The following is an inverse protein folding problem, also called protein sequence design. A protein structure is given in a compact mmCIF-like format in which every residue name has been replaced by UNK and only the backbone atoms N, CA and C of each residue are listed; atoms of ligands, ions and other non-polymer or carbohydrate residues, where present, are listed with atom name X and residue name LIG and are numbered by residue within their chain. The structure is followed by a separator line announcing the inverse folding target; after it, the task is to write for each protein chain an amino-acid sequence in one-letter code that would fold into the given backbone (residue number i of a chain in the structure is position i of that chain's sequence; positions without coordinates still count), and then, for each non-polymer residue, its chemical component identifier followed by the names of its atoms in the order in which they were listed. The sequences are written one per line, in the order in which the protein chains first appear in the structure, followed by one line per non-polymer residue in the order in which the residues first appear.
data_IF_790754818418
#
_entry.id   IF_790754818418
#
_cell.length_a   1.000
_cell.length_b   1.000
_cell.length_c   1.000
_cell.angle_alpha   90.00
_cell.angle_beta   90.00
_cell.angle_gamma   90.00
#
_symmetry.space_group_name_H-M   'P 1'
#
loop_
_entity.id
_entity.type
_entity.pdbx_description
1 polymer ?
#
# COMPACT_ATOMS: atom_id res chain seq x y z
N UNK A 1 38.23 45.55 -53.04
CA UNK A 1 37.95 44.04 -52.67
C UNK A 1 38.08 43.54 -51.08
N UNK A 2 39.27 44.19 -50.12
CA UNK A 2 39.53 43.69 -49.18
C UNK A 2 38.84 43.75 -48.02
N UNK A 3 37.73 44.47 -48.36
CA UNK A 3 36.57 44.97 -47.03
C UNK A 3 35.41 44.00 -47.47
N UNK A 4 34.71 43.25 -48.82
CA UNK A 4 34.12 42.02 -49.30
C UNK A 4 34.48 40.48 -48.39
N UNK A 5 36.16 40.59 -48.67
CA UNK A 5 36.96 38.94 -48.24
C UNK A 5 36.62 38.96 -46.42
N UNK A 6 36.77 40.42 -45.70
CA UNK A 6 36.37 40.28 -44.56
C UNK A 6 35.04 39.71 -43.56
N UNK A 7 34.04 40.49 -44.80
CA UNK A 7 32.86 40.40 -44.17
C UNK A 7 32.29 38.59 -44.55
N UNK A 8 32.72 38.16 -46.00
CA UNK A 8 32.61 36.85 -45.83
C UNK A 8 33.13 36.05 -44.93
N UNK A 9 34.30 36.10 -44.17
CA UNK A 9 34.85 35.40 -43.06
C UNK A 9 34.75 35.45 -42.23
N UNK A 10 34.01 36.57 -41.49
CA UNK A 10 33.42 37.17 -40.07
C UNK A 10 32.19 36.10 -40.59
N UNK A 11 31.74 35.87 -41.55
CA UNK A 11 30.08 35.23 -41.54
C UNK A 11 30.40 34.05 -41.81
N UNK A 12 31.79 32.99 -41.89
CA UNK A 12 31.86 31.71 -42.10
C UNK A 12 32.72 31.39 -40.26
N UNK A 13 33.23 32.82 -39.53
CA UNK A 13 33.28 32.21 -38.18
C UNK A 13 31.65 31.70 -37.46
N UNK A 14 30.98 33.12 -37.61
CA UNK A 14 29.46 33.06 -37.32
C UNK A 14 29.13 31.37 -37.57
N UNK A 15 29.10 31.03 -38.93
CA UNK A 15 28.41 29.46 -39.22
C UNK A 15 28.94 28.48 -38.48
N UNK A 16 30.07 28.78 -38.36
CA UNK A 16 30.87 27.63 -37.22
C UNK A 16 30.89 27.22 -36.01
N UNK A 17 30.42 29.02 -34.90
CA UNK A 17 30.00 29.00 -34.25
C UNK A 17 28.75 29.14 -33.90
N UNK A 18 27.56 29.32 -34.99
CA UNK A 18 26.27 28.56 -34.61
C UNK A 18 26.36 27.15 -34.74
N UNK A 19 27.12 26.32 -35.48
CA UNK A 19 27.15 24.87 -35.39
C UNK A 19 27.35 24.21 -34.21
N UNK A 20 28.59 24.68 -33.23
CA UNK A 20 29.02 24.53 -32.51
C UNK A 20 27.94 24.32 -31.27
N UNK A 21 27.91 25.99 -31.34
CA UNK A 21 26.30 26.37 -29.94
C UNK A 21 25.08 24.83 -30.34
N UNK A 22 24.99 24.45 -31.62
CA UNK A 22 24.34 23.31 -31.86
C UNK A 22 24.37 22.19 -31.48
N UNK A 23 25.64 21.49 -31.51
CA UNK A 23 26.44 20.45 -31.32
C UNK A 23 26.70 20.60 -29.89
N UNK A 24 26.85 21.50 -29.16
CA UNK A 24 27.37 22.00 -27.68
C UNK A 24 25.39 21.56 -26.98
N UNK A 25 24.48 22.13 -27.33
CA UNK A 25 23.14 21.78 -26.94
C UNK A 25 22.88 20.84 -26.98
N UNK A 26 22.74 19.85 -28.12
CA UNK A 26 22.22 18.47 -28.30
C UNK A 26 22.85 17.79 -27.45
N UNK A 27 24.33 17.80 -27.10
CA UNK A 27 24.73 17.03 -26.15
C UNK A 27 24.80 17.19 -25.16
N UNK A 28 24.32 18.40 -24.56
CA UNK A 28 24.15 18.89 -22.99
C UNK A 28 22.48 17.98 -22.77
N UNK A 29 21.13 18.54 -24.03
CA UNK A 29 20.15 17.77 -23.81
C UNK A 29 20.12 16.43 -24.20
N UNK A 30 21.03 15.71 -24.83
CA UNK A 30 21.64 14.24 -24.74
C UNK A 30 22.05 13.71 -23.26
N UNK A 31 22.79 14.17 -22.50
CA UNK A 31 23.44 13.42 -21.48
C UNK A 31 22.23 13.85 -20.54
N UNK A 32 21.66 14.64 -20.60
CA UNK A 32 20.17 15.00 -19.31
C UNK A 32 19.61 13.66 -19.51
N UNK A 33 18.65 13.91 -20.66
CA UNK A 33 17.97 12.63 -20.80
C UNK A 33 18.17 10.94 -20.48
N UNK A 34 19.52 11.02 -21.00
CA UNK A 34 20.39 9.57 -20.81
C UNK A 34 20.55 9.39 -19.35
N UNK A 35 20.20 10.48 -18.35
CA UNK A 35 20.88 10.29 -16.90
C UNK A 35 19.79 10.18 -16.48
N UNK A 36 18.74 11.00 -16.81
CA UNK A 36 16.87 10.78 -16.31
C UNK A 36 16.40 9.27 -16.58
N UNK A 37 16.80 8.73 -18.04
CA UNK A 37 16.09 7.20 -18.37
C UNK A 37 16.79 6.39 -16.87
N UNK A 38 17.62 6.85 -16.75
CA UNK A 38 18.98 5.73 -16.00
C UNK A 38 18.54 5.79 -14.84
N UNK A 39 17.94 7.13 -14.36
CA UNK A 39 17.88 7.59 -12.50
C UNK A 39 16.66 6.14 -12.31
N UNK A 40 15.55 6.59 -13.63
CA UNK A 40 14.16 6.14 -13.47
C UNK A 40 14.17 4.82 -13.23
N UNK A 41 15.17 4.02 -14.39
CA UNK A 41 15.41 3.04 -14.10
C UNK A 41 16.19 2.18 -12.78
N UNK A 42 16.75 3.02 -12.56
CA UNK A 42 17.69 2.26 -11.01
C UNK A 42 16.62 2.73 -9.99
N UNK A 43 15.88 3.82 -9.94
CA UNK A 43 14.60 3.69 -8.88
C UNK A 43 13.51 2.38 -9.25
N UNK A 44 13.24 2.30 -10.22
CA UNK A 44 12.28 0.88 -10.60
C UNK A 44 13.09 0.34 -10.17
N UNK A 45 14.61 -0.57 -10.27
CA UNK A 45 15.23 -1.30 -9.92
C UNK A 45 14.91 -1.79 -8.19
N UNK A 46 14.97 -0.31 -7.89
CA UNK A 46 15.25 -0.46 -5.91
C UNK A 46 13.75 -1.06 -5.62
N UNK A 47 12.83 -0.69 -6.10
CA UNK A 47 11.61 -0.58 -5.41
C UNK A 47 11.17 -2.32 -6.13
N UNK A 48 11.51 -2.75 -6.78
CA UNK A 48 11.03 -3.81 -7.46
C UNK A 48 11.95 -4.75 -6.38
N UNK A 49 13.50 -4.52 -5.99
CA UNK A 49 14.07 -5.54 -5.22
C UNK A 49 13.47 -5.45 -3.68
N UNK A 50 12.95 -4.03 -3.52
CA UNK A 50 12.26 -4.29 -1.77
C UNK A 50 11.22 -4.85 -1.87
N UNK A 51 10.29 -5.37 -3.17
CA UNK A 51 9.18 -5.81 -3.05
C UNK A 51 9.17 -7.05 -2.61
N UNK A 52 10.29 -7.40 -3.95
CA UNK A 52 11.25 -8.93 -3.82
C UNK A 52 11.28 -9.55 -2.38
N UNK A 53 12.07 -8.79 -1.72
CA UNK A 53 12.79 -9.01 -0.32
C UNK A 53 11.61 -8.70 0.66
N UNK A 54 10.66 -8.26 0.28
CA UNK A 54 9.17 -8.57 0.91
C UNK A 54 8.62 -9.42 1.25
N UNK A 55 8.20 -9.70 -0.11
CA UNK A 55 7.29 -10.92 -0.35
C UNK A 55 7.83 -12.12 0.56
N UNK A 56 9.71 -12.71 0.68
CA UNK A 56 10.28 -13.44 0.48
C UNK A 56 10.12 -14.06 2.80
N UNK A 57 10.15 -12.34 2.94
CA UNK A 57 9.79 -12.00 4.88
C UNK A 57 8.57 -12.22 4.64
N UNK A 58 7.47 -12.21 4.04
CA UNK A 58 6.06 -12.61 4.34
C UNK A 58 5.84 -13.80 4.47
N UNK A 59 6.60 -14.67 3.59
CA UNK A 59 6.26 -16.27 3.30
C UNK A 59 6.77 -16.87 4.45
N UNK A 60 7.67 -16.17 5.40
CA UNK A 60 8.34 -17.03 6.91
C UNK A 60 7.94 -16.31 7.81
N UNK A 61 7.20 -15.69 7.65
CA UNK A 61 5.96 -15.11 8.88
C UNK A 61 5.01 -16.00 9.52
N UNK A 62 4.73 -16.04 10.33
CA UNK A 62 3.82 -17.30 10.99
C UNK A 62 2.87 -15.99 11.77
N UNK A 63 3.01 -14.98 12.10
CA UNK A 63 1.65 -14.07 12.73
C UNK A 63 0.71 -13.63 11.61
N UNK A 64 -0.15 -13.70 11.93
CA UNK A 64 -1.55 -13.21 10.85
C UNK A 64 -1.67 -11.60 10.87
N UNK A 65 -1.83 -11.06 11.80
CA UNK A 65 -1.55 -9.30 11.70
C UNK A 65 -0.23 -8.79 11.80
N UNK A 66 1.04 -9.63 11.75
CA UNK A 66 2.03 -8.98 10.90
C UNK A 66 1.78 -8.99 9.60
N UNK A 67 1.54 -10.21 9.35
CA UNK A 67 1.67 -10.64 7.83
C UNK A 67 0.51 -9.62 7.40
N UNK A 68 -0.79 -9.16 7.47
CA UNK A 68 -1.80 -8.69 6.76
C UNK A 68 -0.91 -7.07 6.91
N UNK A 69 -0.48 -6.02 7.88
CA UNK A 69 0.18 -5.25 7.60
C UNK A 69 1.67 -5.28 6.89
N UNK A 70 2.19 -6.22 6.71
CA UNK A 70 2.95 -6.03 5.90
C UNK A 70 2.79 -6.13 4.38
N UNK A 71 1.48 -7.05 4.32
CA UNK A 71 0.69 -6.58 2.85
C UNK A 71 -0.09 -5.63 1.97
N UNK A 72 0.01 -4.79 3.45
CA UNK A 72 -0.51 -3.23 2.96
C UNK A 72 0.81 -2.69 2.64
N UNK A 73 1.72 -2.77 3.19
CA UNK A 73 2.86 -1.77 2.58
C UNK A 73 3.61 -1.99 1.49
N UNK A 74 3.51 -3.31 1.26
CA UNK A 74 4.21 -4.49 0.15
C UNK A 74 3.10 -3.49 -1.22
N UNK A 75 1.62 -3.94 -0.71
CA UNK A 75 0.66 -3.35 -1.75
C UNK A 75 0.95 -1.70 -1.95
N UNK A 76 0.97 -0.96 -0.94
CA UNK A 76 1.11 0.25 -1.31
C UNK A 76 3.26 0.46 -2.18
N UNK A 77 3.67 -0.02 -1.96
CA UNK A 77 5.12 0.15 -2.73
C UNK A 77 4.93 -0.95 -4.35
N UNK A 78 3.69 -1.62 -4.54
CA UNK A 78 3.39 -2.15 -6.01
C UNK A 78 2.27 -0.97 -6.56
N UNK A 79 1.41 -0.04 -5.81
CA UNK A 79 1.21 0.84 -6.35
C UNK A 79 2.06 2.08 -7.21
N UNK A 80 3.20 2.48 -6.38
CA UNK A 80 4.35 2.85 -6.69
C UNK A 80 5.14 2.20 -7.97
N UNK A 81 4.99 0.79 -7.71
CA UNK A 81 5.53 0.31 -9.21
C UNK A 81 5.22 0.77 -10.39
N UNK A 82 3.71 0.87 -10.25
CA UNK A 82 2.78 0.68 -11.56
C UNK A 82 2.65 2.07 -11.46
N UNK A 83 3.15 2.99 -10.79
CA UNK A 83 3.39 4.44 -11.09
C UNK A 83 4.43 4.58 -11.88
N UNK A 84 5.77 4.72 -11.40
CA UNK A 84 7.28 4.34 -12.10
C UNK A 84 6.59 3.58 -13.79
N UNK A 85 6.74 2.78 -13.45
CA UNK A 85 6.11 2.14 -15.29
C UNK A 85 5.22 2.93 -16.01
N UNK A 86 4.22 3.99 -15.52
CA UNK A 86 3.30 4.73 -15.86
C UNK A 86 4.40 5.95 -16.42
N UNK A 87 5.03 6.53 -15.25
CA UNK A 87 6.29 7.35 -15.71
C UNK A 87 7.32 6.90 -16.47
N UNK A 88 7.80 6.24 -16.35
CA UNK A 88 8.70 5.22 -17.45
C UNK A 88 7.94 5.24 -19.04
N UNK A 89 7.35 4.90 -18.86
CA UNK A 89 6.49 4.93 -20.42
C UNK A 89 6.11 6.28 -21.19
N UNK A 90 6.08 6.93 -20.32
CA UNK A 90 5.77 8.44 -20.75
C UNK A 90 7.27 8.81 -21.44
N UNK A 91 8.26 8.43 -20.32
CA UNK A 91 9.40 9.16 -21.04
C UNK A 91 10.29 8.72 -22.13
N UNK A 92 10.25 7.48 -22.39
CA UNK A 92 10.41 6.48 -23.36
C UNK A 92 9.76 6.89 -24.59
N UNK A 93 8.35 7.56 -25.00
CA UNK A 93 7.56 7.75 -25.48
C UNK A 93 7.81 9.59 -25.98
N UNK A 94 8.45 9.85 -25.02
CA UNK A 94 9.04 11.46 -25.49
C UNK A 94 10.00 11.37 -26.05
N UNK A 95 11.18 10.25 -25.54
CA UNK A 95 11.97 10.02 -26.42
C UNK A 95 12.14 9.29 -27.66
N UNK A 96 11.15 9.31 -27.92
CA UNK A 96 10.82 7.95 -28.61
C UNK A 96 11.54 8.58 -30.33
N UNK A 97 10.93 9.67 -30.46
CA UNK A 97 11.42 10.01 -31.62
C UNK A 97 12.65 11.01 -31.74
N UNK A 98 13.83 11.04 -30.45
CA UNK A 98 14.90 11.11 -30.79
C UNK A 98 15.94 9.50 -30.60
N UNK A 99 15.56 8.85 -29.99
CA UNK A 99 16.03 7.83 -29.85
C UNK A 99 16.07 6.40 -30.63
N UNK A 100 17.56 5.87 -31.43
CA UNK A 100 17.66 4.85 -32.34
C UNK A 100 16.71 3.58 -32.07
N UNK A 101 16.20 3.48 -33.14
CA UNK A 101 15.29 1.85 -32.97
C UNK A 101 15.58 0.71 -32.08
N UNK A 102 17.18 0.64 -32.09
CA UNK A 102 17.44 0.10 -30.96
C UNK A 102 17.54 -0.14 -29.91
N UNK A 103 17.71 1.36 -29.12
CA UNK A 103 17.79 1.52 -27.70
C UNK A 103 16.13 1.72 -27.56
N UNK A 104 15.54 2.55 -28.19
CA UNK A 104 13.42 2.18 -28.19
C UNK A 104 13.05 0.48 -28.09
N UNK A 105 13.82 -0.27 -29.27
CA UNK A 105 13.52 -1.99 -28.48
C UNK A 105 13.74 -2.34 -26.92
N UNK A 106 15.33 -2.18 -26.75
CA UNK A 106 15.16 -2.66 -25.25
C UNK A 106 14.95 -1.72 -24.46
N UNK A 107 14.52 -0.33 -24.31
CA UNK A 107 13.35 -0.26 -23.55
C UNK A 107 12.26 -0.38 -23.44
N UNK A 108 11.37 -1.11 -24.46
CA UNK A 108 10.02 -1.34 -24.50
C UNK A 108 10.46 -3.01 -23.99
N UNK A 109 11.41 -3.90 -24.02
CA UNK A 109 11.44 -5.10 -23.90
C UNK A 109 11.67 -5.07 -22.34
N UNK A 110 12.60 -3.89 -21.96
CA UNK A 110 13.19 -3.36 -20.20
C UNK A 110 11.48 -3.47 -19.58
N UNK A 111 10.80 -2.34 -19.69
CA UNK A 111 9.17 -2.35 -19.87
C UNK A 111 8.13 -3.26 -19.70
N UNK A 112 8.48 -4.57 -20.90
CA UNK A 112 7.57 -5.65 -20.71
C UNK A 112 8.05 -6.42 -19.57
N UNK A 113 9.15 -6.66 -19.49
CA UNK A 113 9.80 -7.43 -18.31
C UNK A 113 9.40 -6.60 -17.04
N UNK A 114 9.16 -5.73 -16.79
CA UNK A 114 8.73 -4.83 -15.42
C UNK A 114 7.24 -5.38 -15.01
N UNK A 115 6.53 -5.36 -16.19
CA UNK A 115 4.60 -5.52 -16.17
C UNK A 115 4.91 -6.88 -15.79
N UNK A 116 5.45 -8.03 -16.77
CA UNK A 116 5.18 -9.07 -16.03
C UNK A 116 5.93 -9.53 -14.34
N UNK A 117 7.08 -8.91 -14.21
CA UNK A 117 7.57 -9.29 -12.75
C UNK A 117 6.28 -8.19 -11.67
N UNK A 118 5.79 -7.25 -11.93
CA UNK A 118 4.55 -6.52 -11.02
C UNK A 118 3.45 -7.41 -11.40
N UNK A 119 3.24 -8.03 -12.28
CA UNK A 119 1.76 -9.15 -12.39
C UNK A 119 2.26 -10.49 -11.80
N UNK A 120 3.48 -11.06 -11.49
CA UNK A 120 3.75 -12.18 -10.52
C UNK A 120 3.67 -11.42 -9.34
N UNK A 121 3.78 -10.30 -8.53
CA UNK A 121 3.66 -9.84 -7.54
C UNK A 121 2.19 -9.30 -6.96
N UNK A 122 1.39 -9.11 -8.39
CA UNK A 122 -0.25 -9.10 -7.94
C UNK A 122 -0.66 -10.35 -7.54
N UNK A 123 -0.21 -11.42 -8.45
CA UNK A 123 -0.76 -12.73 -8.56
C UNK A 123 -0.19 -13.17 -6.95
N UNK A 124 0.79 -12.92 -6.29
CA UNK A 124 1.02 -13.68 -4.96
C UNK A 124 0.58 -12.92 -4.03
N UNK A 125 0.27 -11.31 -4.29
CA UNK A 125 -0.28 -10.65 -3.53
C UNK A 125 -2.05 -11.30 -3.18
N UNK A 126 -2.30 -11.76 -4.27
CA UNK A 126 -4.19 -12.22 -4.37
C UNK A 126 -3.65 -13.63 -3.86
N UNK A 127 -3.11 -14.47 -3.86
CA UNK A 127 -2.69 -15.46 -3.26
C UNK A 127 -2.69 -15.41 -1.59
N UNK A 128 -1.81 -14.27 -1.19
CA UNK A 128 -1.89 -14.09 0.14
C UNK A 128 -3.13 -13.51 1.05
N UNK A 129 -3.96 -12.63 0.01
CA UNK A 129 -4.84 -12.27 0.26
C UNK A 129 -5.84 -13.36 0.42
N UNK A 130 -5.81 -14.27 -0.25
CA UNK A 130 -7.04 -15.35 -0.84
C UNK A 130 -7.01 -16.23 0.83
N UNK A 131 -5.86 -16.42 1.08
CA UNK A 131 -5.50 -17.32 2.11
C UNK A 131 -6.04 -16.22 3.73
N UNK A 132 -5.59 -14.86 3.80
CA UNK A 132 -5.87 -14.20 5.01
C UNK A 132 -7.62 -14.54 4.96
N UNK A 133 -8.10 -14.02 4.00
CA UNK A 133 -9.15 -14.02 3.81
C UNK A 133 -10.27 -15.77 3.69
N UNK A 134 -10.09 -16.80 3.19
CA UNK A 134 -10.23 -18.11 3.91
C UNK A 134 -9.83 -18.40 5.32
N UNK A 135 -9.14 -17.64 6.11
CA UNK A 135 -9.15 -17.80 7.53
C UNK A 135 -9.97 -16.76 8.02
N UNK A 136 -10.86 -15.77 7.53
CA UNK A 136 -12.23 -15.39 7.96
C UNK A 136 -13.17 -15.96 7.53
N UNK A 137 -12.85 -16.16 6.13
CA UNK A 137 -14.16 -16.72 5.54
C UNK A 137 -14.40 -18.07 5.89
N UNK A 138 -14.03 -19.00 6.52
CA UNK A 138 -14.21 -20.23 6.95
C UNK A 138 -14.76 -19.26 8.98
N UNK A 139 -15.23 -18.26 8.82
CA UNK A 139 -16.12 -17.61 9.69
C UNK A 139 -17.66 -17.34 8.93
N UNK A 140 -17.52 -16.74 7.73
CA UNK A 140 -18.77 -16.10 6.99
C UNK A 140 -18.92 -15.83 6.18
N UNK A 141 -18.45 -16.47 5.35
CA UNK A 141 -19.20 -16.35 3.65
C UNK A 141 -20.06 -17.54 3.47
N UNK A 142 -21.14 -17.86 3.07
CA UNK A 142 -22.17 -18.61 2.50
C UNK A 142 -22.06 -18.58 0.74
N UNK A 143 -22.82 -19.63 -0.10
CA UNK A 143 -22.09 -20.56 -1.08
C UNK A 143 -22.07 -19.23 -2.43
N UNK A 144 -20.81 -19.63 -2.97
CA UNK A 144 -20.17 -18.57 -3.98
C UNK A 144 -21.37 -19.15 -5.32
N UNK A 145 -21.38 -17.68 -6.15
CA UNK A 145 -21.73 -17.74 -7.32
C UNK A 145 -21.19 -18.38 -8.63
N UNK A 146 -19.84 -19.46 -8.07
CA UNK A 146 -19.22 -20.46 -9.51
C UNK A 146 -20.38 -21.11 -10.07
N UNK A 147 -21.32 -21.96 -8.91
CA UNK A 147 -21.89 -22.83 -9.47
C UNK A 147 -22.75 -23.09 -10.50
N UNK A 148 -23.34 -21.79 -11.85
CA UNK A 148 -24.09 -22.02 -12.23
C UNK A 148 -24.09 -22.11 -13.42
N UNK A 149 -22.74 -21.87 -14.09
CA UNK A 149 -22.31 -22.40 -15.44
C UNK A 149 -21.86 -23.68 -15.53
N UNK A 150 -21.61 -24.42 -14.80
CA UNK A 150 -21.38 -25.74 -14.91
C UNK A 150 -22.90 -27.41 -15.14
N UNK A 151 -23.56 -26.40 -14.02
CA UNK A 151 -24.89 -26.97 -14.24
C UNK A 151 -26.15 -26.86 -15.37
N UNK A 152 -26.04 -26.22 -16.30
CA UNK A 152 -26.32 -25.99 -17.84
C UNK A 152 -26.51 -26.85 -18.26
N UNK A 153 -24.83 -27.71 -18.45
CA UNK A 153 -24.20 -28.65 -19.53
C UNK A 153 -24.65 -29.80 -18.60
N UNK A 154 -24.48 -30.04 -17.57
CA UNK A 154 -25.24 -31.69 -17.09
C UNK A 154 -26.59 -32.01 -16.60
N UNK A 155 -27.48 -30.83 -17.20
CA UNK A 155 -29.25 -31.44 -16.72
C UNK A 155 -29.10 -32.40 -18.30
N UNK A 156 -28.33 -32.51 -19.23
CA UNK A 156 -28.74 -32.40 -20.29
C UNK A 156 -28.27 -34.47 -20.80
N UNK A 157 -27.30 -34.46 -19.36
CA UNK A 157 -26.73 -36.24 -19.18
C UNK A 157 -27.33 -36.92 -18.17
N UNK A 158 -28.22 -36.57 -17.67
CA UNK A 158 -28.95 -37.07 -16.27
C UNK A 158 -30.43 -37.95 -16.34
N UNK A 159 -30.15 -38.71 -16.06
CA UNK A 159 -31.67 -39.83 -16.02
C UNK A 159 -32.56 -39.18 -15.55
N UNK A 160 -34.06 -39.21 -15.46
CA UNK A 160 -34.75 -38.33 -14.67
C UNK A 160 -34.78 -38.84 -13.31
N UNK A 161 -34.79 -39.94 -12.45
CA UNK A 161 -34.69 -40.64 -11.37
C UNK A 161 -33.48 -40.27 -10.71
N UNK A 162 -32.41 -39.82 -11.15
CA UNK A 162 -31.35 -39.25 -10.48
C UNK A 162 -31.18 -37.58 -10.78
N UNK A 163 -32.19 -37.14 -11.27
CA UNK A 163 -32.29 -35.86 -10.89
C UNK A 163 -33.29 -35.54 -9.48
N UNK A 164 -34.08 -36.38 -9.61
CA UNK A 164 -35.37 -36.43 -8.09
C UNK A 164 -34.34 -36.53 -7.20
N UNK A 165 -33.57 -37.73 -7.43
CA UNK A 165 -32.36 -38.34 -5.82
C UNK A 165 -31.21 -37.19 -5.91
N UNK A 166 -30.81 -36.22 -6.98
CA UNK A 166 -30.44 -35.31 -6.80
C UNK A 166 -30.97 -33.82 -6.39
N UNK A 167 -32.30 -33.89 -6.18
CA UNK A 167 -32.94 -32.76 -5.93
C UNK A 167 -33.14 -33.06 -4.00
N UNK A 168 -33.68 -34.31 -3.99
CA UNK A 168 -34.12 -34.41 -2.67
C UNK A 168 -32.42 -34.58 -1.56
N UNK A 169 -31.08 -34.52 -2.44
CA UNK A 169 -30.20 -34.92 -1.51
C UNK A 169 -29.95 -32.82 -1.36
N UNK A 170 -29.72 -32.05 -2.47
CA UNK A 170 -29.90 -31.14 -2.38
C UNK A 170 -30.43 -30.35 -1.44
N UNK A 171 -31.80 -30.53 -1.31
CA UNK A 171 -32.65 -30.47 -0.31
C UNK A 171 -32.42 -30.60 1.44
N UNK A 172 -31.93 -31.67 1.34
CA UNK A 172 -31.66 -32.53 2.63
C UNK A 172 -29.88 -31.62 3.41
N UNK A 173 -29.31 -31.10 1.96
CA UNK A 173 -28.11 -30.23 2.26
C UNK A 173 -28.43 -29.00 2.77
N UNK A 174 -29.17 -28.46 2.18
CA UNK A 174 -29.84 -27.14 2.05
C UNK A 174 -30.51 -26.65 3.93
N UNK A 175 -31.68 -28.11 4.28
CA UNK A 175 -32.08 -27.70 5.23
C UNK A 175 -30.98 -27.91 6.38
N UNK A 176 -30.06 -28.60 6.49
CA UNK A 176 -28.67 -29.13 7.04
C UNK A 176 -27.94 -27.42 7.51
N UNK A 177 -27.34 -26.74 6.01
CA UNK A 177 -27.08 -25.12 6.20
C UNK A 177 -28.13 -24.22 6.75
N UNK A 178 -29.27 -24.71 6.34
CA UNK A 178 -30.16 -23.80 7.11
C UNK A 178 -30.48 -23.27 8.54
N UNK A 179 -29.84 -25.09 9.65
CA UNK A 179 -30.53 -25.47 10.48
C UNK A 179 -29.05 -24.39 11.78
N UNK A 180 -27.84 -25.27 11.04
CA UNK A 180 -26.71 -24.53 10.93
C UNK A 180 -26.42 -22.90 10.95
N UNK A 181 -27.09 -22.10 10.17
CA UNK A 181 -27.68 -20.86 10.01
C UNK A 181 -28.01 -20.67 11.33
N UNK A 182 -29.46 -20.68 11.40
CA UNK A 182 -30.26 -20.26 12.99
C UNK A 182 -29.09 -20.67 14.14
N UNK A 183 -28.54 -21.36 14.02
CA UNK A 183 -27.48 -21.93 15.44
C UNK A 183 -26.90 -20.50 15.87
N UNK A 184 -25.84 -20.47 14.40
CA UNK A 184 -24.80 -19.47 14.54
C UNK A 184 -25.61 -17.99 14.81
N UNK A 185 -26.65 -17.49 14.10
CA UNK A 185 -27.42 -16.05 14.32
C UNK A 185 -27.86 -16.18 15.87
N UNK A 186 -28.40 -17.38 16.27
CA UNK A 186 -28.83 -17.38 17.65
C UNK A 186 -27.43 -17.03 18.79
N UNK A 187 -26.35 -17.68 18.32
CA UNK A 187 -25.19 -17.89 19.02
C UNK A 187 -24.40 -16.08 18.95
N UNK A 188 -24.43 -15.61 17.54
CA UNK A 188 -24.47 -14.13 17.42
C UNK A 188 -25.03 -13.38 18.45
N UNK A 189 -26.38 -13.60 18.50
CA UNK A 189 -27.23 -12.80 19.18
C UNK A 189 -26.75 -12.50 20.37
N UNK A 190 -26.76 -13.66 21.27
CA UNK A 190 -26.31 -13.61 22.56
C UNK A 190 -24.92 -13.02 22.79
N UNK A 191 -23.88 -13.57 21.60
CA UNK A 191 -22.59 -12.75 21.75
C UNK A 191 -22.99 -11.31 21.84
N UNK A 192 -24.03 -10.99 20.98
CA UNK A 192 -23.91 -9.27 20.90
C UNK A 192 -24.52 -8.84 22.16
N UNK A 193 -25.31 -9.27 22.81
CA UNK A 193 -25.75 -8.95 24.08
C UNK A 193 -25.03 -8.76 24.82
N UNK A 194 -24.28 -9.60 25.54
CA UNK A 194 -22.94 -10.30 26.14
C UNK A 194 -22.22 -8.89 26.28
N UNK A 195 -21.78 -8.63 24.67
CA UNK A 195 -20.99 -7.67 24.43
C UNK A 195 -21.11 -6.62 24.87
N UNK A 196 -22.48 -5.96 24.91
CA UNK A 196 -23.59 -4.96 24.77
C UNK A 196 -23.65 -4.84 26.63
N UNK A 197 -23.59 -5.02 26.93
CA UNK A 197 -23.67 -5.83 28.30
C UNK A 197 -22.59 -4.93 29.04
N UNK A 198 -21.11 -5.89 28.49
CA UNK A 198 -19.81 -5.70 28.71
C UNK A 198 -19.38 -4.31 28.80
N UNK A 199 -19.96 -3.66 27.26
CA UNK A 199 -19.55 -2.35 27.01
C UNK A 199 -20.13 -1.20 27.89
N UNK A 200 -21.26 -1.45 28.52
CA UNK A 200 -22.23 -0.57 28.95
C UNK A 200 -21.37 -0.36 30.33
N UNK A 201 -21.21 -2.04 31.05
CA UNK A 201 -20.18 -2.02 32.18
C UNK A 201 -18.88 -1.52 32.37
N UNK A 202 -18.09 -1.58 31.12
CA UNK A 202 -17.18 -0.51 30.63
C UNK A 202 -17.13 0.74 30.67
N UNK A 203 -18.08 1.29 30.38
CA UNK A 203 -18.85 2.87 29.79
C UNK A 203 -18.61 2.92 31.34
N UNK A 204 -19.50 2.35 32.58
CA UNK A 204 -19.79 2.66 33.87
C UNK A 204 -18.20 3.12 34.23
N UNK A 205 -17.30 2.05 34.10
CA UNK A 205 -16.04 1.88 34.55
C UNK A 205 -15.02 2.97 34.41
N UNK A 206 -15.50 3.55 33.37
CA UNK A 206 -14.60 4.82 32.16
C UNK A 206 -15.05 6.07 32.69
N UNK A 207 -16.38 6.10 33.19
CA UNK A 207 -16.78 6.95 33.82
C UNK A 207 -16.14 7.33 35.11
N UNK A 208 -16.12 6.68 36.35
CA UNK A 208 -15.34 6.31 37.60
C UNK A 208 -13.75 6.73 37.31
N UNK A 209 -13.26 6.45 36.57
CA UNK A 209 -11.77 6.42 36.22
C UNK A 209 -11.75 7.78 35.50
N UNK A 210 -12.65 8.47 34.84
CA UNK A 210 -12.51 9.72 34.74
C UNK A 210 -12.54 10.99 35.66
N UNK A 211 -13.61 10.37 36.88
CA UNK A 211 -13.76 11.16 38.14
C UNK A 211 -12.29 10.94 38.97
N UNK A 212 -11.81 9.71 39.15
CA UNK A 212 -10.33 9.66 39.95
C UNK A 212 -9.37 10.29 38.95
N UNK A 213 -9.39 10.77 37.78
CA UNK A 213 -8.09 11.31 37.26
C UNK A 213 -8.77 13.10 37.57
N UNK A 214 -9.43 13.52 37.64
CA UNK A 214 -10.20 14.66 38.26
C UNK A 214 -9.90 14.88 39.67
N UNK A 215 -9.68 14.33 40.77
CA UNK A 215 -9.68 13.75 41.70
C UNK A 215 -8.04 13.71 42.03
N UNK A 216 -7.28 13.78 41.05
CA UNK A 216 -5.73 13.42 41.24
C UNK A 216 -5.23 15.31 40.46
N UNK A 217 -6.00 15.60 39.64
CA UNK A 217 -5.77 16.36 38.94
C UNK A 217 -5.65 17.88 39.64
N UNK A 218 -6.79 17.82 40.73
CA UNK A 218 -7.00 18.68 41.96
C UNK A 218 -5.84 18.52 43.12
N UNK A 219 -5.46 17.39 43.53
CA UNK A 219 -4.47 17.34 44.61
C UNK A 219 -3.13 17.44 43.63
N UNK A 220 -2.40 17.27 42.28
CA UNK A 220 -1.54 17.97 41.59
C UNK A 220 -1.56 19.40 42.21
N UNK A 221 -2.40 20.23 41.84
CA UNK A 221 -3.08 21.39 41.59
C UNK A 221 -2.31 21.84 42.65
N UNK A 222 -3.18 21.44 43.95
CA UNK A 222 -2.94 21.72 45.75
C UNK A 222 -1.38 21.69 45.73
N UNK A 223 -0.76 20.36 45.56
CA UNK A 223 0.60 19.88 45.93
C UNK A 223 1.50 21.01 45.21
N UNK A 224 1.46 21.33 44.02
CA UNK A 224 1.94 22.74 43.03
C UNK A 224 2.05 23.37 43.54
N UNK A 225 0.70 24.25 44.44
CA UNK A 225 0.41 25.70 45.30
C UNK A 225 1.44 25.42 46.58
N UNK A 226 1.79 24.63 47.11
CA UNK A 226 2.61 24.14 48.38
C UNK A 226 4.33 23.91 47.82
N UNK A 227 4.54 23.74 46.67
CA UNK A 227 5.69 23.31 46.13
C UNK A 227 6.49 25.27 45.98
N UNK A 228 5.06 25.70 45.49
CA UNK A 228 5.67 26.85 45.05
C UNK A 228 5.86 27.99 46.34
N UNK A 229 4.47 27.36 47.19
CA UNK A 229 5.10 28.42 48.79
C UNK A 229 6.39 28.12 49.58
N UNK A 230 6.86 26.97 49.55
CA UNK A 230 8.09 26.45 49.86
C UNK A 230 9.51 26.65 49.38
N UNK A 231 9.45 27.29 47.98
CA UNK A 231 10.14 27.89 47.13
C UNK A 231 10.91 29.38 47.39
N UNK A 232 9.20 29.61 47.82
CA UNK A 232 9.60 31.50 48.15
C UNK A 232 9.73 31.91 49.32
N UNK A 233 9.39 30.90 50.40
CA UNK A 233 10.08 30.84 51.81
C UNK A 233 11.65 30.53 52.06
N UNK A 234 12.13 29.39 51.03
CA UNK A 234 13.29 29.12 50.95
C UNK A 234 14.01 30.27 50.19
N UNK A 235 13.37 30.69 49.31
CA UNK A 235 14.13 31.68 48.66
C UNK A 235 14.37 33.51 49.81
N UNK A 236 13.46 33.22 50.60
CA UNK A 236 13.37 34.27 52.05
C UNK A 236 14.69 33.88 52.93
N UNK A 237 14.85 32.76 52.95
CA UNK A 237 15.57 32.05 54.16
C UNK A 237 17.39 32.72 53.41
N UNK A 238 17.30 32.03 51.47
CA UNK A 238 18.39 32.86 51.27
C UNK A 238 18.82 34.10 50.98
N UNK A 239 18.17 35.12 51.01
CA UNK A 239 17.97 36.15 51.46
C UNK A 239 18.49 36.73 52.49
N UNK A 240 17.96 36.65 53.35
CA UNK A 240 17.83 36.83 55.39
C UNK A 240 19.34 36.12 55.43
N UNK A 241 19.92 34.51 55.01
CA UNK A 241 21.50 34.60 55.49
C UNK A 241 22.71 35.00 55.10
N UNK A 242 22.00 35.68 53.49
CA UNK A 242 22.84 36.75 52.48
C UNK A 242 23.03 37.93 52.99
N UNK A 243 22.30 38.42 53.86
CA UNK A 243 22.14 39.80 54.83
C UNK A 243 22.40 39.75 56.13
N UNK A 244 23.57 38.81 56.70
CA UNK A 244 23.86 38.58 58.01
C UNK A 244 25.34 38.39 57.97
#
# INVERSE_FOLDING_TARGET
MSSLSAISEELGELDGQISDIFRALSSYWFVDISLVLTALICAMNVVFELNRNGFQKLEKMKDANRRSRQLEELTDKMRECKRLIKEFDREVKDLQSRNDANTNKMLNEKKQSLIKELNSYVAMKKQYAANLENKRVDLFEGPNEGMQEENVLLASSMTNQQLVDHGNRMMDETDQAIERGKKIVHETINVGTETAAALKAQTEQMSRVVNELDSINFSIKKASKLVKEIGRQVSFFKNFVLSI
#
